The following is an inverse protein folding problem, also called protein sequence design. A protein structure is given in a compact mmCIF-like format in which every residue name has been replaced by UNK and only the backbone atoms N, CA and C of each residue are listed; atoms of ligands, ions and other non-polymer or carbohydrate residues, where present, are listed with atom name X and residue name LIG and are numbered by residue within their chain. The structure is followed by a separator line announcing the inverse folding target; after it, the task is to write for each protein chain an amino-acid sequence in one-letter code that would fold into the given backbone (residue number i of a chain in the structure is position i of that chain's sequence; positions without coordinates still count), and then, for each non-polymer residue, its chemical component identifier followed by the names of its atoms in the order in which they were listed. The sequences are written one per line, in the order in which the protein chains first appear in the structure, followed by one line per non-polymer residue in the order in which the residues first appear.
data_IF_571937743110
#
_entry.id   IF_571937743110
#
_cell.length_a   1.000
_cell.length_b   1.000
_cell.length_c   1.000
_cell.angle_alpha   90.00
_cell.angle_beta   90.00
_cell.angle_gamma   90.00
#
_symmetry.space_group_name_H-M   'P 1'
#
loop_
_entity.id
_entity.type
_entity.pdbx_description
1 polymer ?
#
# COMPACT_ATOMS: atom_id res chain seq x y z
N UNK A 1 -39.13 11.05 94.46
CA UNK A 1 -38.60 9.86 94.99
C UNK A 1 -38.96 8.38 94.66
N UNK A 2 -38.16 7.64 93.64
CA UNK A 2 -38.53 5.97 93.34
C UNK A 2 -39.06 6.53 91.84
N UNK A 3 -38.57 6.18 90.82
CA UNK A 3 -39.61 5.26 90.16
C UNK A 3 -38.82 4.63 89.01
N UNK A 4 -39.76 3.29 89.14
CA UNK A 4 -39.28 1.96 88.40
C UNK A 4 -41.01 1.47 88.38
N UNK A 5 -41.33 0.54 87.37
CA UNK A 5 -40.49 -0.91 86.82
C UNK A 5 -40.60 -0.70 84.74
N UNK A 6 -40.48 -2.35 84.48
CA UNK A 6 -39.56 -2.47 83.65
C UNK A 6 -40.26 -3.26 82.61
N UNK A 7 -39.24 -4.21 81.98
CA UNK A 7 -39.46 -5.40 80.43
C UNK A 7 -39.32 -4.69 79.15
N UNK A 8 -38.64 -5.24 78.28
CA UNK A 8 -38.37 -6.88 78.24
C UNK A 8 -37.27 -6.65 76.81
N UNK A 9 -36.58 -7.75 77.04
CA UNK A 9 -35.88 -8.81 76.42
C UNK A 9 -35.19 -8.23 74.48
N UNK A 10 -34.12 -8.79 74.55
CA UNK A 10 -32.99 -9.38 74.03
C UNK A 10 -32.84 -9.22 72.60
N UNK A 11 -31.64 -8.68 72.07
CA UNK A 11 -31.10 -9.34 70.88
C UNK A 11 -29.56 -9.46 71.07
N UNK A 12 -29.09 -10.82 70.43
CA UNK A 12 -27.35 -11.10 70.49
C UNK A 12 -27.03 -10.12 69.56
N UNK A 13 -25.75 -9.56 69.63
CA UNK A 13 -24.53 -9.35 68.64
C UNK A 13 -23.41 -9.97 68.55
N UNK A 14 -23.73 -10.74 66.87
CA UNK A 14 -22.55 -11.63 66.96
C UNK A 14 -21.59 -10.65 65.64
N UNK A 15 -20.49 -10.63 66.01
CA UNK A 15 -19.47 -10.23 65.06
C UNK A 15 -19.40 -10.93 64.12
N UNK A 16 -19.91 -10.81 62.96
CA UNK A 16 -19.51 -10.99 61.96
C UNK A 16 -17.92 -11.28 61.27
N UNK A 17 -16.86 -11.36 61.28
CA UNK A 17 -15.89 -11.14 60.38
C UNK A 17 -15.71 -11.64 59.13
N UNK A 18 -15.79 -10.69 58.00
CA UNK A 18 -16.22 -10.97 56.37
C UNK A 18 -15.00 -11.35 55.67
N UNK A 19 -13.90 -12.53 55.67
CA UNK A 19 -13.03 -12.93 55.45
C UNK A 19 -13.35 -12.79 53.66
N UNK A 20 -12.73 -11.49 52.97
CA UNK A 20 -12.95 -11.23 51.29
C UNK A 20 -11.59 -12.13 50.83
N UNK A 21 -12.40 -12.82 50.14
CA UNK A 21 -11.87 -13.59 48.62
C UNK A 21 -12.00 -13.35 48.31
N UNK A 22 -10.70 -12.91 47.34
CA UNK A 22 -10.45 -12.08 46.30
C UNK A 22 -9.82 -13.16 45.31
N UNK A 23 -10.71 -13.47 44.13
CA UNK A 23 -10.48 -14.25 43.36
C UNK A 23 -9.03 -13.96 42.56
N UNK A 24 -8.03 -14.30 42.58
CA UNK A 24 -7.00 -14.41 41.88
C UNK A 24 -7.64 -15.02 40.50
N UNK A 25 -7.68 -13.78 39.23
CA UNK A 25 -8.38 -14.54 38.27
C UNK A 25 -7.08 -14.95 37.47
N UNK A 26 -6.91 -16.55 37.77
CA UNK A 26 -6.07 -17.27 37.13
C UNK A 26 -6.08 -16.73 35.20
N UNK A 27 -5.35 -15.56 35.04
CA UNK A 27 -5.53 -15.38 33.04
C UNK A 27 -4.51 -16.38 32.90
N UNK A 28 -5.89 -17.25 32.38
CA UNK A 28 -5.00 -18.78 31.32
C UNK A 28 -4.38 -17.50 30.08
N UNK A 29 -3.27 -18.00 29.79
CA UNK A 29 -2.58 -17.09 28.42
C UNK A 29 -3.77 -17.78 27.49
N UNK A 30 -4.32 -17.02 26.71
CA UNK A 30 -5.04 -17.05 25.58
C UNK A 30 -4.15 -17.76 24.86
N UNK A 31 -4.60 -19.17 23.97
CA UNK A 31 -3.80 -19.68 23.42
C UNK A 31 -3.30 -19.09 21.97
N UNK A 32 -1.89 -18.28 22.40
CA UNK A 32 -1.23 -17.39 21.18
C UNK A 32 -1.33 -19.04 19.81
N UNK A 33 -2.02 -18.57 19.08
CA UNK A 33 -2.06 -19.65 17.30
C UNK A 33 -0.99 -18.99 16.93
N UNK A 34 0.19 -20.37 17.11
CA UNK A 34 1.64 -20.05 16.48
C UNK A 34 1.62 -21.13 15.40
N UNK A 35 0.63 -20.27 14.37
CA UNK A 35 1.19 -20.41 12.54
C UNK A 35 0.55 -19.04 12.20
N UNK A 36 0.95 -19.20 11.05
CA UNK A 36 0.79 -18.18 10.25
C UNK A 36 -0.53 -18.34 9.66
N UNK A 37 -2.11 -17.27 9.62
CA UNK A 37 -2.87 -18.24 8.87
C UNK A 37 -3.18 -18.25 7.36
N UNK A 38 -3.06 -19.28 6.94
CA UNK A 38 -3.51 -19.41 5.90
C UNK A 38 -4.54 -19.13 5.05
N UNK A 39 -4.93 -18.01 4.38
CA UNK A 39 -6.25 -17.49 4.07
C UNK A 39 -6.53 -18.45 3.04
N UNK A 40 -8.30 -18.68 3.29
CA UNK A 40 -9.12 -20.02 2.93
C UNK A 40 -9.61 -19.76 2.02
N UNK A 41 -9.62 -18.13 1.29
CA UNK A 41 -10.09 -17.66 0.46
C UNK A 41 -9.34 -16.63 0.20
N UNK A 42 -8.52 -17.27 -1.22
CA UNK A 42 -7.42 -16.47 -2.24
C UNK A 42 -7.45 -16.46 -3.70
N UNK A 43 -6.68 -15.57 -4.27
CA UNK A 43 -6.69 -15.67 -5.82
C UNK A 43 -6.97 -17.47 -6.07
N UNK A 44 -7.03 -18.26 -7.63
CA UNK A 44 -6.82 -19.45 -7.79
C UNK A 44 -7.69 -20.14 -6.81
N UNK A 45 -8.75 -20.06 -5.53
CA UNK A 45 -9.23 -20.77 -5.05
C UNK A 45 -11.26 -20.80 -5.86
N UNK A 46 -11.53 -21.87 -5.95
CA UNK A 46 -12.97 -21.53 -6.43
C UNK A 46 -14.02 -20.93 -5.74
N UNK A 47 -13.60 -20.66 -4.46
CA UNK A 47 -14.26 -19.65 -3.74
C UNK A 47 -14.05 -18.22 -4.08
N UNK A 48 -12.98 -17.78 -4.54
CA UNK A 48 -12.40 -16.74 -5.20
C UNK A 48 -12.86 -16.37 -6.45
N UNK A 49 -13.09 -17.18 -7.21
CA UNK A 49 -13.82 -17.22 -8.52
C UNK A 49 -15.06 -16.85 -8.56
N UNK A 50 -15.89 -17.29 -7.26
CA UNK A 50 -17.26 -16.54 -7.15
C UNK A 50 -17.39 -14.98 -6.76
N UNK A 51 -16.34 -14.26 -6.30
CA UNK A 51 -16.34 -13.06 -5.84
C UNK A 51 -16.34 -12.21 -7.10
N UNK A 52 -17.20 -11.75 -6.76
CA UNK A 52 -17.41 -10.29 -8.28
C UNK A 52 -16.89 -9.12 -8.14
N UNK A 53 -16.93 -9.38 -6.76
CA UNK A 53 -16.92 -7.56 -6.28
C UNK A 53 -15.59 -7.28 -5.78
N UNK A 54 -14.92 -6.23 -5.39
CA UNK A 54 -13.55 -6.09 -4.82
C UNK A 54 -13.85 -5.97 -3.64
N UNK A 55 -14.71 -5.61 -2.54
CA UNK A 55 -15.74 -5.40 -1.49
C UNK A 55 -15.92 -6.96 -1.35
N UNK A 56 -16.42 -7.84 -1.85
CA UNK A 56 -16.58 -9.51 -1.74
C UNK A 56 -15.46 -9.73 -1.34
N UNK A 57 -14.48 -9.11 -1.76
CA UNK A 57 -12.48 -9.84 -1.98
C UNK A 57 -12.02 -9.44 -1.00
N UNK A 58 -12.50 -8.67 0.08
CA UNK A 58 -11.61 -7.86 0.93
C UNK A 58 -12.09 -8.65 2.07
N UNK A 59 -14.32 -8.59 2.11
CA UNK A 59 -14.26 -9.33 3.38
C UNK A 59 -14.02 -11.10 3.56
N UNK A 60 -13.82 -11.54 2.52
CA UNK A 60 -13.79 -12.78 2.51
C UNK A 60 -12.05 -13.22 2.72
N UNK A 61 -10.98 -11.96 3.02
CA UNK A 61 -9.53 -12.02 2.99
C UNK A 61 -9.36 -11.47 4.35
N UNK A 62 -10.33 -11.26 5.24
CA UNK A 62 -10.35 -10.81 6.52
C UNK A 62 -9.60 -12.10 7.62
N UNK A 63 -8.92 -11.66 9.01
CA UNK A 63 -9.05 -12.39 9.37
C UNK A 63 -10.17 -12.40 10.82
N UNK A 64 -10.47 -13.76 10.97
CA UNK A 64 -11.26 -14.10 12.50
C UNK A 64 -11.11 -12.87 13.26
N UNK A 65 -12.26 -12.76 13.91
CA UNK A 65 -12.55 -11.83 15.02
C UNK A 65 -11.71 -12.13 16.08
N UNK A 66 -10.87 -11.27 16.77
CA UNK A 66 -9.96 -11.89 17.66
C UNK A 66 -8.46 -12.12 17.26
N UNK A 67 -8.54 -12.82 15.99
CA UNK A 67 -7.12 -13.92 15.51
C UNK A 67 -5.69 -13.03 15.69
N UNK A 68 -6.16 -11.72 14.94
CA UNK A 68 -4.88 -10.92 15.26
C UNK A 68 -4.40 -10.35 16.20
N UNK A 69 -4.89 -10.39 17.76
CA UNK A 69 -4.37 -9.95 18.92
C UNK A 69 -3.90 -11.49 19.31
N UNK A 70 -4.53 -12.37 19.12
CA UNK A 70 -3.84 -13.55 19.58
C UNK A 70 -2.48 -14.31 19.16
N UNK A 71 -2.18 -13.50 17.15
CA UNK A 71 -1.24 -14.57 17.16
C UNK A 71 0.10 -13.43 17.65
N UNK A 72 1.09 -14.50 17.71
CA UNK A 72 2.51 -14.08 17.90
C UNK A 72 2.89 -12.77 17.34
N UNK A 73 3.89 -12.27 17.43
CA UNK A 73 4.01 -10.84 16.15
C UNK A 73 4.68 -11.69 14.52
N UNK A 74 5.70 -12.52 15.27
CA UNK A 74 6.01 -13.56 14.67
C UNK A 74 4.97 -13.93 13.24
N UNK A 75 4.03 -14.46 13.94
CA UNK A 75 2.89 -15.69 12.99
C UNK A 75 2.18 -14.22 12.14
N UNK A 76 2.31 -12.80 12.85
CA UNK A 76 1.00 -11.87 12.81
C UNK A 76 1.55 -11.34 11.35
N UNK A 77 3.57 -11.19 11.73
CA UNK A 77 4.34 -10.59 10.51
C UNK A 77 4.15 -11.73 8.92
N UNK A 78 4.15 -12.59 9.30
CA UNK A 78 4.07 -13.85 8.12
C UNK A 78 2.43 -13.57 7.62
N UNK A 79 1.48 -13.97 8.20
CA UNK A 79 0.20 -13.57 8.10
C UNK A 79 0.24 -12.19 6.87
N UNK A 80 0.60 -10.68 7.81
CA UNK A 80 0.30 -10.27 6.96
C UNK A 80 1.19 -10.23 5.48
N UNK A 81 2.98 -10.83 5.40
CA UNK A 81 3.10 -10.69 4.16
C UNK A 81 2.76 -11.42 3.11
N UNK A 82 1.62 -12.42 3.90
CA UNK A 82 0.86 -13.41 2.62
C UNK A 82 -0.06 -13.02 2.42
N UNK A 83 -0.74 -11.81 2.61
CA UNK A 83 -1.87 -11.27 2.78
C UNK A 83 -2.08 -11.22 1.19
N UNK A 84 -3.64 -11.75 0.87
CA UNK A 84 -3.76 -11.99 -1.00
C UNK A 84 -3.60 -10.50 -1.44
N UNK A 85 -4.27 -9.54 -0.73
CA UNK A 85 -4.56 -8.09 -1.76
C UNK A 85 -3.41 -7.31 -1.56
N UNK A 86 -2.06 -7.93 -0.94
CA UNK A 86 -1.25 -6.66 -0.26
C UNK A 86 -0.50 -5.99 -2.03
N UNK A 87 -0.76 -7.02 -3.20
CA UNK A 87 0.31 -6.58 -4.37
C UNK A 87 -0.98 -5.59 -4.49
N UNK A 88 -1.53 -5.50 -4.27
CA UNK A 88 -3.29 -4.59 -4.79
C UNK A 88 -2.41 -3.17 -4.78
N UNK A 89 -1.59 -3.01 -3.68
CA UNK A 89 -0.97 -1.48 -3.49
C UNK A 89 -0.18 -0.57 -4.77
N UNK A 90 0.30 -2.21 -5.82
CA UNK A 90 1.10 -1.46 -6.57
C UNK A 90 0.29 -0.88 -7.91
N UNK A 91 -1.53 -1.09 -8.00
CA UNK A 91 -2.08 -0.83 -8.97
C UNK A 91 -2.89 0.71 -8.61
N UNK A 92 -2.03 1.71 -7.56
CA UNK A 92 -2.25 3.06 -7.76
C UNK A 92 -1.32 4.06 -7.62
N UNK A 93 -1.72 5.17 -7.89
CA UNK A 93 -1.13 6.38 -8.20
C UNK A 93 0.28 6.55 -7.51
N UNK A 94 0.26 5.82 -6.60
CA UNK A 94 1.90 6.06 -5.68
C UNK A 94 1.81 4.53 -4.37
N UNK A 95 2.79 3.99 -4.77
CA UNK A 95 3.44 2.93 -3.89
C UNK A 95 2.98 3.22 -2.45
N UNK A 96 2.73 4.35 -1.30
CA UNK A 96 2.41 4.68 -0.11
C UNK A 96 1.28 4.95 0.22
N UNK A 97 0.29 5.69 -1.36
CA UNK A 97 -1.55 5.29 -1.29
C UNK A 97 -2.13 3.85 -1.36
N UNK A 98 -1.29 3.32 -2.04
CA UNK A 98 -1.81 1.96 -2.12
C UNK A 98 -1.60 1.12 -1.12
N UNK A 99 -0.18 1.03 -0.30
CA UNK A 99 -0.07 0.73 0.72
C UNK A 99 -1.17 0.65 2.04
N UNK A 100 -1.50 2.08 2.26
CA UNK A 100 -2.18 2.89 3.28
C UNK A 100 -3.58 2.53 3.15
N UNK A 101 -3.85 2.63 1.32
CA UNK A 101 -5.48 1.48 1.46
C UNK A 101 -5.79 0.33 1.32
N UNK A 102 -4.88 -0.18 1.25
CA UNK A 102 -4.96 -2.04 1.29
C UNK A 102 -4.74 -2.09 3.06
N UNK A 103 -3.78 -1.39 3.84
CA UNK A 103 -3.68 -1.60 5.26
C UNK A 103 -5.15 -1.16 6.11
N UNK A 104 -5.41 0.42 5.35
CA UNK A 104 -6.93 0.49 6.34
C UNK A 104 -7.93 -0.12 6.17
N UNK A 105 -7.99 -1.70 4.96
CA UNK A 105 -9.20 -2.19 5.05
C UNK A 105 -8.90 -3.82 5.56
N UNK A 106 -7.49 -3.96 5.79
CA UNK A 106 -7.31 -5.20 6.26
C UNK A 106 -6.88 -5.38 8.02
N UNK A 107 -7.86 -6.03 8.69
CA UNK A 107 -7.39 -6.27 10.07
C UNK A 107 -6.26 -6.58 10.74
N UNK A 108 -5.49 -7.12 9.73
CA UNK A 108 -4.01 -7.84 10.06
C UNK A 108 -2.91 -6.72 10.39
N UNK A 109 -3.30 -5.48 9.48
CA UNK A 109 -2.33 -4.73 9.18
C UNK A 109 -2.73 -3.42 10.63
N UNK A 110 -4.32 -3.64 10.54
CA UNK A 110 -4.49 -2.63 11.72
C UNK A 110 -3.99 -3.38 13.66
N UNK A 111 -3.78 -4.71 13.54
CA UNK A 111 -2.85 -5.09 14.80
C UNK A 111 -1.35 -4.63 14.54
N UNK A 112 -0.66 -5.09 13.43
CA UNK A 112 0.77 -5.00 13.43
C UNK A 112 1.00 -3.83 13.54
N UNK A 113 0.27 -2.68 13.23
CA UNK A 113 1.19 -1.16 13.21
C UNK A 113 1.12 -0.93 14.43
N UNK A 114 0.52 -1.30 15.07
CA UNK A 114 0.52 -0.59 16.53
C UNK A 114 0.82 -1.85 17.35
N UNK A 115 1.95 -2.77 16.96
CA UNK A 115 2.72 -3.63 17.55
C UNK A 115 4.05 -2.81 18.36
N UNK A 116 4.41 -2.65 19.05
CA UNK A 116 5.74 -2.32 19.91
C UNK A 116 6.66 -2.95 19.40
N UNK A 117 6.68 -4.34 19.21
CA UNK A 117 7.68 -5.29 18.46
C UNK A 117 7.68 -6.15 17.36
N UNK A 118 7.05 -4.98 16.52
CA UNK A 118 6.93 -5.09 15.28
C UNK A 118 8.15 -4.68 14.02
N UNK A 119 8.95 -3.60 14.79
CA UNK A 119 10.71 -3.36 13.52
C UNK A 119 10.97 -4.27 14.19
N UNK A 120 11.55 -4.88 15.24
CA UNK A 120 12.45 -5.83 15.46
C UNK A 120 12.30 -6.91 14.61
N UNK A 121 11.08 -7.60 14.69
CA UNK A 121 10.58 -8.79 13.93
C UNK A 121 10.86 -8.60 12.86
N UNK A 122 10.18 -7.56 11.77
CA UNK A 122 10.30 -7.54 10.70
C UNK A 122 11.74 -6.79 10.42
N UNK A 123 12.51 -6.27 10.92
CA UNK A 123 13.58 -6.36 10.51
C UNK A 123 14.59 -8.10 10.77
N UNK A 124 14.25 -8.40 11.66
CA UNK A 124 14.80 -9.99 11.92
C UNK A 124 14.66 -10.84 10.20
N UNK A 125 13.22 -10.83 10.09
CA UNK A 125 13.25 -10.97 8.54
C UNK A 125 13.85 -10.35 7.73
N UNK A 126 14.01 -9.26 7.39
CA UNK A 126 14.67 -8.69 6.41
C UNK A 126 16.26 -8.97 6.36
N UNK A 127 16.62 -8.91 7.47
CA UNK A 127 18.54 -9.67 7.44
C UNK A 127 18.39 -10.92 7.29
N UNK A 128 17.12 -11.86 7.23
CA UNK A 128 17.71 -13.09 6.73
C UNK A 128 17.00 -13.63 5.72
N UNK A 129 16.56 -12.57 4.81
CA UNK A 129 16.26 -12.71 3.19
C UNK A 129 17.32 -12.61 2.71
N UNK A 130 17.17 -13.86 1.90
CA UNK A 130 18.09 -13.87 0.37
C UNK A 130 17.68 -12.79 -0.71
N UNK A 131 18.53 -11.88 -0.89
CA UNK A 131 17.57 -10.98 -1.90
C UNK A 131 18.74 -11.22 -3.74
N UNK A 132 19.15 -11.91 -3.42
CA UNK A 132 19.45 -12.67 -5.16
C UNK A 132 18.71 -13.38 -5.21
N UNK A 133 18.31 -12.52 -6.94
CA UNK A 133 17.15 -13.42 -7.53
C UNK A 133 17.82 -15.08 -7.91
N UNK A 134 17.52 -16.16 -7.60
CA UNK A 134 18.05 -17.43 -8.20
C UNK A 134 18.29 -17.48 -9.81
N UNK A 135 19.81 -17.78 -9.66
CA UNK A 135 19.88 -18.16 -11.33
C UNK A 135 19.10 -18.72 -11.99
N UNK A 136 18.00 -19.48 -11.85
CA UNK A 136 17.41 -21.04 -12.73
C UNK A 136 16.20 -20.13 -12.25
N UNK A 137 15.66 -18.89 -12.60
CA UNK A 137 14.54 -18.34 -11.96
C UNK A 137 14.10 -18.45 -13.69
N UNK A 138 12.59 -18.49 -14.11
CA UNK A 138 12.35 -17.54 -14.88
C UNK A 138 11.64 -16.12 -14.74
N UNK A 139 11.09 -15.19 -15.70
CA UNK A 139 10.51 -13.83 -15.60
C UNK A 139 9.38 -13.63 -14.22
N UNK A 140 8.77 -15.01 -14.27
CA UNK A 140 7.77 -14.95 -13.24
C UNK A 140 8.18 -15.22 -11.51
N UNK A 141 9.36 -16.09 -11.92
CA UNK A 141 9.91 -16.66 -10.33
C UNK A 141 10.77 -14.88 -10.02
N UNK A 142 11.34 -14.54 -11.42
CA UNK A 142 12.22 -13.54 -10.49
C UNK A 142 11.10 -12.30 -10.14
N UNK A 143 10.66 -12.10 -10.83
CA UNK A 143 9.11 -10.93 -10.23
C UNK A 143 8.68 -11.35 -9.16
N UNK A 144 8.74 -12.76 -8.23
CA UNK A 144 7.51 -12.85 -7.48
C UNK A 144 8.59 -12.63 -6.36
N UNK A 145 9.91 -13.41 -6.60
CA UNK A 145 11.06 -12.87 -5.83
C UNK A 145 11.18 -11.36 -5.50
N UNK A 146 11.07 -10.59 -6.56
CA UNK A 146 11.18 -8.69 -6.14
C UNK A 146 10.16 -8.29 -5.40
N UNK A 147 8.58 -9.07 -5.55
CA UNK A 147 7.90 -8.39 -4.70
C UNK A 147 7.82 -8.76 -3.41
N UNK A 148 8.11 -10.34 -3.43
CA UNK A 148 8.21 -10.74 -1.85
C UNK A 148 9.19 -9.40 -0.97
N UNK A 149 10.01 -9.64 -1.66
CA UNK A 149 11.02 -8.58 -0.85
C UNK A 149 10.44 -7.08 -0.88
N UNK A 150 9.90 -6.41 -2.29
CA UNK A 150 9.33 -5.20 -2.01
C UNK A 150 8.20 -5.41 -0.26
N UNK A 151 7.31 -6.34 -0.77
CA UNK A 151 6.35 -6.31 0.97
C UNK A 151 7.17 -6.30 1.95
N UNK A 152 8.58 -7.02 1.72
CA UNK A 152 9.35 -6.78 3.30
C UNK A 152 9.70 -5.55 3.64
N UNK A 153 10.51 -4.55 2.76
CA UNK A 153 10.81 -3.57 2.48
C UNK A 153 9.92 -2.47 2.95
N UNK A 154 8.44 -2.45 1.96
CA UNK A 154 7.95 -1.48 2.41
C UNK A 154 7.15 -1.14 3.73
N UNK A 155 6.72 -2.50 4.38
CA UNK A 155 5.90 -2.55 5.46
C UNK A 155 7.13 -2.43 6.77
N UNK A 156 8.48 -2.51 6.23
CA UNK A 156 9.49 -2.36 7.68
C UNK A 156 9.87 -0.68 7.04
N UNK A 157 9.30 -0.13 5.84
CA UNK A 157 9.53 1.36 5.94
C UNK A 157 8.93 2.49 6.60
N UNK A 158 7.22 1.70 7.13
CA UNK A 158 6.44 2.45 7.44
C UNK A 158 7.01 3.17 8.79
N UNK A 159 6.32 4.35 8.80
CA UNK A 159 6.58 5.28 9.96
C UNK A 159 6.22 4.41 11.05
N UNK A 160 5.16 3.48 11.69
CA UNK A 160 5.25 3.15 12.57
C UNK A 160 6.01 1.88 13.32
N UNK A 161 6.36 1.11 11.90
CA UNK A 161 7.05 0.52 12.55
C UNK A 161 8.93 0.85 13.01
N UNK A 162 9.08 1.91 12.00
CA UNK A 162 10.59 2.26 12.53
C UNK A 162 10.82 3.02 13.46
N UNK A 163 9.18 3.54 13.68
CA UNK A 163 9.50 4.68 15.57
C UNK A 163 9.39 3.17 15.96
N UNK A 164 9.64 1.84 16.24
CA UNK A 164 9.71 1.24 16.93
C UNK A 164 10.83 0.41 17.28
N UNK A 165 12.46 0.75 16.26
CA UNK A 165 12.89 0.12 16.39
C UNK A 165 14.09 1.17 17.17
N UNK A 166 14.56 0.46 18.04
CA UNK A 166 16.22 0.97 18.98
C UNK A 166 17.34 1.84 17.87
N UNK A 167 17.85 3.03 18.81
CA UNK A 167 19.12 3.23 17.55
C UNK A 167 19.93 2.16 17.12
N UNK A 168 20.38 1.00 18.30
CA UNK A 168 21.29 -0.05 17.26
C UNK A 168 20.32 -0.89 16.46
N UNK A 169 19.26 -1.09 16.85
CA UNK A 169 18.25 -1.96 14.90
C UNK A 169 18.17 -1.09 14.08
N UNK A 170 17.90 0.47 14.28
CA UNK A 170 17.89 1.24 13.04
C UNK A 170 19.15 1.69 12.44
N UNK A 171 20.51 1.26 13.09
CA UNK A 171 21.70 1.35 12.86
C UNK A 171 21.87 -0.10 11.80
N UNK A 172 20.91 -1.19 12.30
CA UNK A 172 20.92 -2.62 11.85
C UNK A 172 19.99 -2.57 10.19
N UNK A 173 19.19 -1.67 10.57
CA UNK A 173 18.36 -1.74 9.20
C UNK A 173 19.12 -1.20 8.24
N UNK A 174 19.69 0.41 8.53
CA UNK A 174 20.11 1.00 7.51
C UNK A 174 21.34 -0.22 6.76
N UNK A 175 22.62 -0.61 7.97
CA UNK A 175 23.61 -1.76 7.13
C UNK A 175 22.44 -2.60 6.83
N UNK A 176 21.87 -3.34 6.54
CA UNK A 176 21.25 -4.25 5.51
C UNK A 176 20.81 -3.71 4.53
N UNK A 177 20.06 -2.74 4.54
CA UNK A 177 18.76 -1.97 3.10
C UNK A 177 20.19 -1.58 2.37
N UNK A 178 21.05 -1.07 3.03
CA UNK A 178 22.38 -0.59 2.19
C UNK A 178 23.39 -1.60 1.06
N UNK A 179 23.26 -2.78 1.99
CA UNK A 179 23.51 -3.93 1.10
C UNK A 179 23.09 -4.47 0.28
N UNK A 180 21.61 -4.89 0.63
CA UNK A 180 20.78 -5.01 -0.34
C UNK A 180 20.34 -4.52 -1.02
N UNK A 181 20.24 -2.64 -1.06
CA UNK A 181 20.50 -1.86 -2.12
C UNK A 181 21.48 -2.18 -4.27
N UNK A 182 22.80 -2.83 -2.98
CA UNK A 182 24.00 -3.05 -3.60
C UNK A 182 23.52 -4.17 -4.60
N UNK A 183 22.80 -5.15 -3.99
CA UNK A 183 22.88 -6.28 -4.38
C UNK A 183 21.75 -6.16 -6.08
N UNK A 184 20.32 -5.25 -5.05
CA UNK A 184 19.38 -5.29 -6.46
C UNK A 184 20.33 -4.48 -7.77
N UNK A 185 20.57 -3.54 -7.22
CA UNK A 185 21.60 -2.47 -8.36
C UNK A 185 21.96 -3.44 -9.38
N UNK A 186 22.89 -4.47 -9.02
CA UNK A 186 23.23 -5.45 -9.58
C UNK A 186 22.54 -6.38 -10.85
N UNK A 187 21.35 -6.32 -10.03
CA UNK A 187 20.45 -7.57 -11.06
C UNK A 187 19.60 -7.06 -12.00
N UNK A 188 19.34 -7.11 -13.21
CA UNK A 188 18.15 -6.56 -13.79
C UNK A 188 16.87 -6.95 -13.47
N UNK A 189 16.78 -8.07 -12.46
CA UNK A 189 15.22 -8.22 -12.57
C UNK A 189 14.56 -7.50 -11.61
N UNK A 190 15.14 -6.53 -10.76
CA UNK A 190 14.75 -5.92 -10.26
C UNK A 190 14.45 -4.39 -10.67
N UNK A 191 15.52 -4.15 -11.64
CA UNK A 191 15.54 -2.54 -12.00
C UNK A 191 15.19 -1.86 -11.36
N UNK A 192 15.01 -0.81 -11.92
CA UNK A 192 14.61 1.09 -11.56
C UNK A 192 13.49 0.74 -9.83
N UNK A 193 12.53 0.23 -10.30
CA UNK A 193 11.05 0.47 -9.61
C UNK A 193 11.80 -0.66 -8.61
N UNK A 194 12.10 -1.89 -8.60
CA UNK A 194 12.50 -2.04 -7.66
C UNK A 194 14.13 -1.88 -6.62
N UNK A 195 14.30 -1.12 -6.62
CA UNK A 195 15.32 -0.28 -5.81
C UNK A 195 14.39 1.18 -4.97
N UNK A 196 13.33 1.42 -5.82
CA UNK A 196 12.08 2.24 -5.12
C UNK A 196 12.45 2.08 -3.30
N UNK A 197 11.37 0.82 -3.17
CA UNK A 197 11.52 0.52 -1.57
C UNK A 197 12.66 0.34 -0.71
N UNK A 198 13.75 -0.14 -1.11
CA UNK A 198 14.53 -0.24 -0.44
C UNK A 198 15.40 1.27 -0.28
N UNK A 199 15.39 2.13 -1.04
CA UNK A 199 15.84 3.15 -1.02
C UNK A 199 14.81 4.29 -0.39
N UNK A 200 13.64 4.66 -0.31
CA UNK A 200 12.26 4.58 0.49
C UNK A 200 12.88 4.16 2.06
N UNK A 201 12.96 2.62 2.29
CA UNK A 201 13.23 2.37 3.61
C UNK A 201 14.72 3.41 4.22
N UNK A 202 15.65 3.17 3.83
CA UNK A 202 16.78 3.98 3.70
C UNK A 202 16.64 5.16 4.19
N UNK A 203 15.82 5.71 3.41
CA UNK A 203 15.84 7.33 3.94
C UNK A 203 14.63 7.71 4.64
N UNK A 204 13.66 6.79 5.12
CA UNK A 204 12.81 6.99 6.09
C UNK A 204 13.20 6.56 7.32
N UNK A 205 14.17 5.44 7.71
CA UNK A 205 14.84 5.27 8.69
C UNK A 205 16.57 6.20 9.31
N UNK A 206 16.72 6.72 8.37
CA UNK A 206 18.02 7.78 8.31
C UNK A 206 17.19 8.75 8.48
N UNK A 207 16.28 9.38 8.09
CA UNK A 207 15.38 10.72 8.53
C UNK A 207 15.15 10.59 10.38
N UNK A 208 14.22 9.39 10.41
CA UNK A 208 14.36 8.90 11.94
C UNK A 208 15.08 8.87 12.55
N UNK A 209 16.51 8.36 12.47
CA UNK A 209 17.48 8.21 13.17
C UNK A 209 18.25 9.24 13.66
N UNK A 210 18.26 11.02 12.57
CA UNK A 210 18.78 11.52 12.77
C UNK A 210 17.67 12.78 13.20
N UNK A 211 16.11 12.95 13.17
CA UNK A 211 15.14 13.85 13.73
C UNK A 211 14.61 14.79 12.34
N UNK A 212 14.71 14.16 10.98
CA UNK A 212 14.35 15.36 9.67
C UNK A 212 12.96 15.05 9.74
N UNK A 213 12.60 15.70 8.87
CA UNK A 213 11.51 15.72 8.24
C UNK A 213 11.63 15.39 6.20
N UNK A 214 10.87 13.68 6.52
CA UNK A 214 11.00 13.49 5.03
C UNK A 214 10.08 13.75 4.04
N UNK A 215 8.50 13.78 4.55
CA UNK A 215 7.46 13.84 3.80
C UNK A 215 7.67 14.71 2.27
N UNK A 216 8.60 15.82 2.82
CA UNK A 216 8.50 16.74 1.23
C UNK A 216 9.32 16.03 0.03
N UNK A 217 9.86 14.74 0.13
CA UNK A 217 10.66 14.26 -0.75
C UNK A 217 9.92 13.29 -1.41
N UNK A 218 9.28 13.13 -2.50
CA UNK A 218 8.95 12.20 -2.86
C UNK A 218 8.63 10.77 -3.11
N UNK A 219 10.02 10.00 -2.91
CA UNK A 219 10.47 9.03 -3.36
C UNK A 219 10.03 8.48 -2.12
N UNK A 220 10.12 9.38 -0.53
CA UNK A 220 9.94 9.17 1.06
C UNK A 220 8.77 9.51 1.18
N UNK A 221 7.74 10.63 0.55
CA UNK A 221 6.50 10.41 1.20
C UNK A 221 5.83 9.34 -0.37
N UNK A 222 5.77 9.04 -1.74
CA UNK A 222 5.26 8.38 -2.20
C UNK A 222 5.25 6.62 -1.99
N UNK A 223 6.75 6.93 -1.95
CA UNK A 223 7.29 5.11 -2.50
C UNK A 223 7.84 4.90 -3.77
N UNK A 224 8.24 6.21 -4.61
CA UNK A 224 7.87 6.06 -6.17
C UNK A 224 8.77 7.42 -6.07
N UNK A 225 10.03 6.59 -7.26
CA UNK A 225 11.34 8.23 -7.36
C UNK A 225 10.93 8.64 -8.92
N UNK A 226 10.71 9.69 -8.99
CA UNK A 226 11.07 10.08 -10.15
C UNK A 226 11.81 10.00 -11.02
N UNK A 227 13.02 9.97 -10.18
CA UNK A 227 14.15 9.23 -10.80
C UNK A 227 15.53 8.25 -9.84
N UNK A 228 16.32 7.88 -10.70
CA UNK A 228 17.19 6.64 -9.74
C UNK A 228 18.23 7.74 -9.36
N UNK A 229 18.69 9.03 -9.64
CA UNK A 229 19.23 9.92 -8.98
C UNK A 229 18.98 10.32 -7.72
N UNK A 230 17.64 10.36 -7.33
CA UNK A 230 16.45 10.51 -5.91
C UNK A 230 17.10 9.37 -5.11
N UNK A 231 16.87 7.86 -5.27
CA UNK A 231 17.20 6.64 -4.98
C UNK A 231 18.70 6.86 -4.61
N UNK A 232 19.28 7.29 -5.75
CA UNK A 232 20.87 7.59 -5.45
C UNK A 232 21.67 8.36 -3.98
N UNK A 233 20.80 9.74 -4.22
CA UNK A 233 20.77 10.39 -3.47
C UNK A 233 20.51 9.73 -1.85
N UNK A 234 19.86 9.14 -1.52
CA UNK A 234 19.24 8.42 -0.38
C UNK A 234 20.55 7.38 -0.35
N UNK A 235 21.07 6.96 -0.90
CA UNK A 235 22.32 6.03 -0.91
C UNK A 235 23.55 6.86 -0.36
N UNK A 236 23.73 7.68 -0.73
CA UNK A 236 24.61 8.41 -0.56
C UNK A 236 24.78 8.92 0.95
N UNK A 237 23.76 9.47 0.97
CA UNK A 237 22.95 10.43 2.53
C UNK A 237 23.37 9.04 3.70
N UNK A 238 22.99 8.05 3.53
CA UNK A 238 23.33 6.90 4.44
C UNK A 238 24.56 6.97 4.71
N UNK A 239 25.58 6.44 3.53
CA UNK A 239 26.96 6.62 3.26
C UNK A 239 27.80 7.58 3.92
N UNK A 240 27.50 9.02 4.14
CA UNK A 240 27.97 9.59 4.91
C UNK A 240 27.50 9.60 6.54
N UNK A 241 26.19 9.25 6.44
CA UNK A 241 25.88 9.00 7.93
C UNK A 241 26.77 7.92 8.55
N UNK A 242 27.42 7.37 7.98
CA UNK A 242 28.15 6.04 8.66
C UNK A 242 29.80 6.66 8.38
N UNK A 243 29.96 7.47 7.26
CA UNK A 243 31.17 8.41 7.86
C UNK A 243 31.52 8.85 9.09
N UNK A 244 30.28 9.37 9.19
CA UNK A 244 29.96 10.50 10.07
C UNK A 244 29.05 10.74 11.51
N UNK A 245 28.72 9.85 11.80
CA UNK A 245 27.14 9.41 12.45
C UNK A 245 26.43 10.44 13.63
N UNK A 246 27.17 11.89 13.82
CA UNK A 246 27.03 12.67 14.56
C UNK A 246 26.21 13.95 13.73
N UNK A 247 26.34 13.70 12.10
CA UNK A 247 25.80 15.07 11.86
C UNK A 247 24.10 14.42 11.21
N UNK A 248 23.62 15.79 10.98
CA UNK A 248 22.57 15.39 10.06
C UNK A 248 22.72 15.28 8.59
N UNK A 249 22.20 14.24 7.95
CA UNK A 249 22.66 14.29 6.00
C UNK A 249 21.31 14.00 5.86
N UNK A 250 20.67 15.43 5.13
CA UNK A 250 19.12 15.55 4.61
C UNK A 250 19.52 15.08 3.47
N UNK A 251 18.81 14.26 2.83
CA UNK A 251 18.72 14.02 0.93
C UNK A 251 18.69 15.46 0.11
N UNK A 252 19.38 15.38 -1.01
CA UNK A 252 19.83 16.30 -1.56
C UNK A 252 19.57 15.84 -2.74
N UNK A 253 18.38 16.03 -3.63
CA UNK A 253 18.32 15.53 -4.95
C UNK A 253 18.52 16.18 -6.08
N UNK A 254 19.48 15.44 -7.11
CA UNK A 254 19.63 16.46 -8.33
C UNK A 254 18.49 16.61 -8.82
N UNK A 255 18.72 17.74 -9.97
CA UNK A 255 18.30 18.15 -10.67
C UNK A 255 18.57 17.03 -12.04
N UNK A 256 17.63 16.57 -12.37
CA UNK A 256 17.80 15.49 -13.55
C UNK A 256 16.31 15.80 -14.52
N UNK A 257 17.19 15.18 -15.85
CA UNK A 257 15.61 15.27 -16.89
C UNK A 257 14.88 13.30 -17.07
N UNK A 258 15.92 12.92 -16.39
CA UNK A 258 14.26 11.20 -15.98
C UNK A 258 13.60 11.63 -15.15
N UNK A 259 11.85 10.96 -15.11
CA UNK A 259 10.96 11.41 -14.79
C UNK A 259 10.45 13.00 -14.27
N UNK A 260 9.69 13.71 -15.00
CA UNK A 260 10.07 15.16 -14.57
C UNK A 260 8.85 15.69 -14.89
N UNK A 261 8.19 16.46 -14.06
CA UNK A 261 7.71 17.71 -14.26
C UNK A 261 7.61 17.87 -15.48
N UNK A 262 5.62 18.21 -16.07
CA UNK A 262 5.81 18.72 -17.95
C UNK A 262 4.67 19.32 -17.45
N UNK A 263 4.02 20.04 -18.92
CA UNK A 263 2.73 20.66 -18.76
C UNK A 263 1.66 19.84 -20.11
N UNK A 264 0.49 19.12 -19.64
CA UNK A 264 0.02 19.25 -21.11
C UNK A 264 -1.33 19.95 -20.95
N UNK A 265 -2.28 19.93 -22.11
CA UNK A 265 -3.07 21.24 -22.41
C UNK A 265 -4.80 20.29 -22.55
N UNK A 266 -5.53 20.83 -22.07
CA UNK A 266 -7.11 20.48 -22.55
C UNK A 266 -7.15 20.94 -23.80
N UNK A 267 -8.21 20.35 -24.49
CA UNK A 267 -8.93 20.73 -25.77
C UNK A 267 -9.47 22.40 -25.51
N UNK A 268 -9.27 23.13 -24.79
CA UNK A 268 -9.66 24.15 -24.60
C UNK A 268 -8.25 25.40 -24.36
N UNK A 269 -7.18 24.69 -23.93
CA UNK A 269 -5.63 25.13 -24.17
C UNK A 269 -5.52 25.71 -22.30
N UNK A 270 -6.33 25.23 -21.54
CA UNK A 270 -6.23 25.29 -19.80
C UNK A 270 -4.71 23.90 -19.98
N UNK A 271 -3.89 24.59 -19.28
CA UNK A 271 -2.37 23.52 -18.72
C UNK A 271 -2.97 22.72 -17.64
N UNK A 272 -2.35 21.71 -17.56
CA UNK A 272 -2.16 20.95 -16.82
C UNK A 272 -1.15 20.55 -16.35
N UNK A 273 -0.91 20.31 -15.26
CA UNK A 273 0.71 19.86 -14.13
C UNK A 273 0.70 18.35 -14.40
N UNK A 274 1.85 17.26 -15.17
CA UNK A 274 2.03 16.34 -14.95
C UNK A 274 3.36 15.99 -14.99
N UNK A 275 3.69 14.28 -14.94
CA UNK A 275 5.06 14.08 -14.64
C UNK A 275 4.92 13.27 -16.07
N UNK A 276 6.23 13.39 -16.47
CA UNK A 276 6.20 12.46 -17.67
C UNK A 276 7.44 11.44 -17.08
N UNK A 277 7.14 9.89 -17.58
CA UNK A 277 8.08 9.14 -17.34
C UNK A 277 8.89 8.67 -18.26
N UNK A 278 9.74 8.00 -17.97
CA UNK A 278 10.52 7.77 -18.70
C UNK A 278 11.34 6.39 -18.35
N UNK A 279 11.37 6.15 -17.48
CA UNK A 279 11.78 4.85 -16.53
C UNK A 279 10.82 3.74 -16.61
N UNK A 280 11.24 2.56 -17.36
CA UNK A 280 10.41 1.35 -17.44
C UNK A 280 10.28 0.50 -16.09
N UNK A 281 9.68 -0.54 -16.27
CA UNK A 281 9.61 -1.32 -15.56
C UNK A 281 10.68 -2.77 -16.05
N UNK A 282 11.43 -3.70 -15.09
CA UNK A 282 11.86 -4.94 -15.35
C UNK A 282 10.89 -5.34 -16.36
N UNK A 283 11.70 -6.81 -16.97
CA UNK A 283 10.68 -8.02 -17.53
C UNK A 283 10.35 -8.62 -16.25
N UNK A 284 10.95 -8.76 -15.64
CA UNK A 284 10.64 -9.73 -14.07
C UNK A 284 8.88 -9.25 -13.43
N UNK A 285 9.13 -7.84 -13.53
CA UNK A 285 8.14 -7.35 -12.87
C UNK A 285 7.23 -6.92 -13.60
N UNK A 286 6.96 -6.72 -15.36
CA UNK A 286 6.26 -6.77 -16.15
C UNK A 286 5.32 -8.19 -16.24
N UNK A 287 6.31 -9.08 -16.38
CA UNK A 287 5.50 -10.69 -16.21
C UNK A 287 4.57 -10.61 -14.88
N UNK A 288 5.61 -10.70 -13.71
CA UNK A 288 4.71 -10.36 -12.54
C UNK A 288 3.52 -10.04 -12.23
N UNK A 289 3.73 -8.93 -12.42
CA UNK A 289 2.55 -7.76 -12.28
C UNK A 289 1.30 -8.29 -13.27
N UNK A 290 1.53 -8.52 -14.69
CA UNK A 290 0.78 -9.41 -15.69
C UNK A 290 -0.16 -10.28 -15.09
N UNK A 291 0.86 -11.15 -14.32
CA UNK A 291 0.78 -12.31 -13.96
C UNK A 291 -0.56 -12.17 -12.60
N UNK A 292 -0.31 -11.21 -11.55
CA UNK A 292 -0.95 -10.93 -10.83
C UNK A 292 -2.48 -10.44 -11.38
N UNK A 293 -2.19 -9.08 -12.21
CA UNK A 293 -3.74 -8.95 -12.78
C UNK A 293 -4.43 -9.83 -12.99
N UNK A 294 -4.25 -10.63 -13.90
CA UNK A 294 -4.72 -11.90 -14.51
C UNK A 294 -5.60 -12.87 -13.88
N UNK A 295 -4.78 -13.27 -12.55
CA UNK A 295 -5.03 -14.53 -11.65
C UNK A 295 -6.15 -13.50 -10.52
N UNK A 296 -5.70 -12.31 -10.50
CA UNK A 296 -6.62 -11.76 -9.33
C UNK A 296 -8.16 -11.03 -9.79
N UNK A 297 -8.18 -11.07 -10.59
CA UNK A 297 -9.41 -10.72 -11.75
C UNK A 297 -9.64 -11.22 -13.19
N UNK A 298 -10.10 -12.39 -12.68
CA UNK A 298 -10.64 -13.51 -13.68
C UNK A 298 -11.55 -13.13 -14.43
N UNK A 299 -12.34 -11.79 -14.19
CA UNK A 299 -13.33 -11.88 -15.37
C UNK A 299 -13.26 -10.12 -16.31
N UNK A 300 -11.97 -9.94 -15.72
CA UNK A 300 -11.14 -8.58 -16.39
C UNK A 300 -10.48 -9.09 -17.57
N UNK A 301 -10.34 -8.21 -18.40
CA UNK A 301 -9.23 -8.67 -19.70
C UNK A 301 -8.19 -7.85 -20.07
N UNK A 302 -7.12 -8.07 -19.68
CA UNK A 302 -5.79 -7.33 -19.63
C UNK A 302 -5.48 -7.01 -21.45
N UNK A 303 -5.56 -5.53 -21.17
CA UNK A 303 -4.98 -5.03 -23.20
C UNK A 303 -4.14 -3.88 -23.65
N UNK A 304 -2.99 -4.20 -22.17
CA UNK A 304 -1.96 -4.18 -22.26
C UNK A 304 -1.12 -4.74 -21.19
N UNK A 305 0.20 -4.91 -21.34
CA UNK A 305 1.17 -5.29 -20.68
C UNK A 305 1.01 -4.30 -19.64
N UNK A 306 1.79 -4.52 -17.71
CA UNK A 306 2.27 -3.62 -17.21
C UNK A 306 3.00 -2.61 -17.44
N UNK A 307 3.32 -1.28 -16.91
CA UNK A 307 3.53 -0.28 -17.43
C UNK A 307 3.64 0.59 -16.02
N UNK A 308 5.56 1.43 -16.02
CA UNK A 308 4.61 2.89 -14.88
C UNK A 308 4.59 3.73 -15.54
N UNK A 309 4.81 3.88 -16.97
CA UNK A 309 4.90 5.06 -17.73
C UNK A 309 3.80 5.90 -17.48
N UNK A 310 2.22 5.40 -17.32
CA UNK A 310 1.38 6.33 -17.53
C UNK A 310 -0.23 5.95 -16.58
N UNK A 311 -0.99 6.41 -15.86
CA UNK A 311 -1.96 6.20 -14.97
C UNK A 311 -3.29 6.01 -15.89
N UNK A 312 -4.37 6.24 -15.05
CA UNK A 312 -5.64 5.96 -15.22
C UNK A 312 -6.32 7.39 -15.95
N UNK A 313 -5.71 8.26 -15.22
CA UNK A 313 -6.18 10.01 -15.80
C UNK A 313 -5.73 10.42 -16.72
N UNK A 314 -4.27 9.84 -17.39
CA UNK A 314 -3.43 10.71 -18.14
C UNK A 314 -4.66 9.42 -19.35
N UNK A 315 -4.66 8.32 -19.44
CA UNK A 315 -5.72 7.58 -20.41
C UNK A 315 -6.84 8.36 -20.45
N UNK A 316 -7.81 8.83 -19.22
CA UNK A 316 -9.09 8.64 -19.50
C UNK A 316 -9.29 10.34 -20.18
N UNK A 317 -8.28 11.05 -19.17
CA UNK A 317 -8.49 12.84 -19.76
C UNK A 317 -7.68 13.20 -21.17
N UNK A 318 -6.26 12.52 -21.09
CA UNK A 318 -5.67 13.02 -22.12
C UNK A 318 -5.51 12.32 -23.14
N UNK A 319 -5.12 10.95 -23.10
CA UNK A 319 -4.58 10.53 -24.62
C UNK A 319 -5.15 9.19 -23.93
N UNK A 320 -6.02 8.66 -25.03
CA UNK A 320 -6.40 6.77 -25.00
C UNK A 320 -5.41 6.26 -25.44
N UNK A 321 -4.12 6.15 -25.67
CA UNK A 321 -3.01 5.85 -26.50
C UNK A 321 -2.51 4.70 -25.19
N UNK A 322 -2.12 3.33 -25.97
CA UNK A 322 -1.42 2.35 -24.98
C UNK A 322 -0.20 2.55 -24.62
N UNK A 323 0.72 3.97 -25.48
CA UNK A 323 1.84 3.56 -25.19
C UNK A 323 2.08 5.21 -24.97
N UNK A 324 1.54 5.79 -24.06
CA UNK A 324 1.54 6.95 -23.38
C UNK A 324 2.93 7.28 -22.31
N UNK A 325 3.61 8.49 -21.54
CA UNK A 325 4.27 8.42 -20.80
C UNK A 325 4.27 9.52 -19.92
N UNK A 326 2.32 9.92 -19.74
CA UNK A 326 1.83 11.00 -18.81
C UNK A 326 1.66 10.68 -17.81
N UNK A 327 1.97 10.74 -16.28
CA UNK A 327 1.20 10.72 -15.38
C UNK A 327 0.65 11.59 -14.33
N UNK A 328 -0.48 11.84 -14.34
CA UNK A 328 -1.40 12.93 -14.31
C UNK A 328 -2.45 12.60 -12.88
N UNK A 329 -2.12 13.36 -11.73
CA UNK A 329 -2.64 13.06 -10.27
C UNK A 329 -3.77 13.75 -10.23
N UNK A 330 -4.44 13.25 -9.46
CA UNK A 330 -5.96 13.83 -9.02
C UNK A 330 -4.95 15.58 -7.93
N UNK A 331 -5.88 16.44 -7.93
CA UNK A 331 -7.05 16.92 -8.65
C UNK A 331 -6.41 17.53 -10.06
N UNK A 332 -5.14 17.16 -10.69
CA UNK A 332 -5.00 18.11 -11.95
C UNK A 332 -5.78 17.69 -12.99
N UNK A 333 -6.67 16.24 -13.09
CA UNK A 333 -7.74 15.69 -14.04
C UNK A 333 -9.24 16.84 -14.25
N UNK A 334 -9.08 17.27 -12.37
CA UNK A 334 -10.16 18.15 -12.76
C UNK A 334 -10.46 19.23 -13.55
N UNK A 335 -9.18 19.80 -13.98
CA UNK A 335 -9.02 20.78 -15.05
C UNK A 335 -9.96 20.14 -16.07
N UNK A 336 -9.70 19.43 -16.60
CA UNK A 336 -10.75 18.92 -17.94
C UNK A 336 -11.96 19.12 -17.77
N UNK A 337 -12.56 19.06 -16.56
CA UNK A 337 -14.52 19.33 -16.30
C UNK A 337 -14.27 20.56 -15.96
N UNK A 338 -13.71 21.27 -15.09
CA UNK A 338 -14.08 22.81 -14.86
C UNK A 338 -13.76 23.87 -16.22
N UNK A 339 -12.72 23.64 -16.57
CA UNK A 339 -12.70 24.40 -18.10
C UNK A 339 -13.96 24.12 -19.12
N UNK A 340 -14.45 23.28 -18.54
CA UNK A 340 -15.83 23.00 -19.48
C UNK A 340 -15.11 22.00 -20.84
N UNK A 341 -14.37 21.46 -20.89
CA UNK A 341 -13.90 20.30 -22.27
C UNK A 341 -14.74 19.32 -22.05
N UNK A 342 -14.81 18.87 -20.17
CA UNK A 342 -15.78 17.73 -20.46
C UNK A 342 -17.22 18.37 -19.76
N UNK A 343 -18.49 17.89 -20.05
CA UNK A 343 -19.46 17.95 -19.49
C UNK A 343 -19.90 17.24 -18.19
N UNK A 344 -20.09 17.54 -17.24
CA UNK A 344 -20.60 16.15 -16.21
C UNK A 344 -21.96 15.50 -16.71
N UNK A 345 -22.22 14.64 -16.88
CA UNK A 345 -23.53 14.20 -17.39
C UNK A 345 -24.22 13.43 -16.45
N UNK A 346 -26.24 13.65 -16.30
CA UNK A 346 -26.86 13.70 -15.23
C UNK A 346 -27.99 12.93 -15.39
N UNK A 347 -28.83 12.37 -15.22
CA UNK A 347 -30.22 11.68 -15.61
C UNK A 347 -31.18 13.35 -15.78
N UNK A 348 -31.81 13.73 -16.54
CA UNK A 348 -32.36 12.53 -17.80
C UNK A 348 -31.72 12.99 -19.02
N UNK A 349 -30.63 13.66 -19.16
CA UNK A 349 -29.47 13.96 -19.88
C UNK A 349 -29.72 12.78 -21.16
N UNK A 350 -29.43 12.40 -22.44
CA UNK A 350 -29.40 11.86 -23.35
C UNK A 350 -27.88 10.92 -23.04
N UNK A 351 -27.94 9.55 -23.07
CA UNK A 351 -26.43 9.15 -22.86
C UNK A 351 -25.91 8.98 -24.41
N UNK A 352 -24.56 9.39 -23.88
CA UNK A 352 -23.25 9.07 -25.02
C UNK A 352 -22.68 8.01 -25.19
N UNK A 353 -21.44 7.76 -25.88
CA UNK A 353 -20.99 6.73 -26.38
C UNK A 353 -19.53 6.92 -25.54
N UNK A 354 -18.54 6.54 -25.09
CA UNK A 354 -17.27 7.15 -24.47
C UNK A 354 -17.31 7.58 -23.28
N UNK A 355 -18.06 7.92 -22.42
CA UNK A 355 -18.18 8.42 -21.31
C UNK A 355 -16.83 8.25 -20.50
N UNK A 356 -15.90 9.25 -20.06
CA UNK A 356 -15.14 9.79 -19.01
C UNK A 356 -15.74 9.11 -17.83
N UNK A 357 -14.99 8.03 -16.91
CA UNK A 357 -15.51 8.41 -15.51
C UNK A 357 -14.85 8.43 -14.70
N UNK A 358 -15.22 9.12 -13.66
CA UNK A 358 -13.98 9.53 -12.28
C UNK A 358 -15.02 9.10 -11.41
N UNK A 359 -14.12 8.31 -10.74
CA UNK A 359 -13.97 7.78 -8.83
C UNK A 359 -13.99 8.60 -8.19
N UNK A 360 -14.63 9.39 -7.54
CA UNK A 360 -14.48 10.58 -6.62
C UNK A 360 -13.29 10.42 -5.71
N UNK A 361 -13.24 10.07 -4.80
CA UNK A 361 -12.87 9.11 -3.42
C UNK A 361 -11.19 8.52 -4.07
N UNK A 362 -11.88 7.13 -5.30
CA UNK A 362 -11.23 6.31 -5.43
C UNK A 362 -9.91 6.16 -6.07
N UNK A 363 -9.20 7.75 -6.62
CA UNK A 363 -8.25 8.07 -7.60
C UNK A 363 -8.12 7.51 -8.83
N UNK A 364 -9.35 7.01 -9.19
CA UNK A 364 -9.45 6.62 -10.58
C UNK A 364 -10.27 6.87 -11.62
N UNK A 365 -10.03 6.87 -12.75
CA UNK A 365 -10.48 7.24 -13.63
C UNK A 365 -11.03 6.32 -15.03
N UNK A 366 -11.26 5.87 -15.87
CA UNK A 366 -12.05 4.82 -17.34
C UNK A 366 -12.65 6.07 -17.79
N UNK A 367 -12.42 4.82 -19.12
CA UNK A 367 -13.12 5.05 -20.55
C UNK A 367 -14.37 4.38 -20.41
N UNK A 368 -15.79 4.39 -20.48
CA UNK A 368 -16.59 3.71 -21.39
C UNK A 368 -16.82 2.84 -22.43
N UNK A 369 -16.79 1.94 -22.24
CA UNK A 369 -16.56 0.76 -24.07
C UNK A 369 -17.86 0.92 -24.49
N UNK A 370 -19.21 0.65 -23.50
CA UNK A 370 -20.51 0.49 -24.00
C UNK A 370 -21.31 0.88 -22.28
N UNK A 371 -22.68 1.19 -22.82
CA UNK A 371 -23.61 1.64 -22.04
C UNK A 371 -23.92 0.41 -20.63
N UNK A 372 -23.33 -0.77 -20.75
CA UNK A 372 -23.28 -2.07 -19.97
C UNK A 372 -22.30 -1.61 -18.67
N UNK A 373 -21.37 -0.49 -18.87
CA UNK A 373 -20.81 -0.36 -17.67
C UNK A 373 -19.26 -1.13 -17.47
N UNK A 374 -18.96 -1.39 -18.72
CA UNK A 374 -18.05 -2.27 -19.04
C UNK A 374 -16.86 -1.00 -19.29
N UNK A 375 -15.64 -0.70 -18.30
CA UNK A 375 -14.60 0.33 -18.58
C UNK A 375 -13.57 0.10 -18.74
N UNK A 376 -12.67 0.85 -19.66
CA UNK A 376 -11.15 0.51 -20.15
C UNK A 376 -10.67 1.69 -18.86
N UNK A 377 -9.63 0.93 -18.27
CA UNK A 377 -8.85 1.86 -17.08
C UNK A 377 -7.17 1.23 -17.04
N UNK A 378 -6.54 2.45 -16.54
CA UNK A 378 -4.64 1.78 -16.46
C UNK A 378 -5.10 1.42 -15.17
N UNK A 379 -4.31 0.47 -14.66
CA UNK A 379 -4.12 0.32 -12.89
C UNK A 379 -2.73 0.35 -12.34
N UNK A 380 -2.21 1.74 -11.86
CA UNK A 380 -1.10 1.74 -11.36
C UNK A 380 0.09 1.96 -12.24
N UNK A 381 1.05 0.75 -11.42
CA UNK A 381 1.94 -0.09 -12.21
C UNK A 381 1.55 -1.51 -13.13
N UNK A 382 0.70 -1.28 -12.73
CA UNK A 382 -0.33 -2.58 -13.81
C UNK A 382 -0.75 -2.75 -15.04
N UNK A 383 -1.24 -3.34 -16.47
CA UNK A 383 -1.69 -3.10 -17.16
C UNK A 383 -2.61 -2.51 -17.16
N UNK A 384 -3.01 -2.40 -18.33
CA UNK A 384 -4.46 -1.83 -18.78
C UNK A 384 -5.57 -2.32 -18.85
N UNK A 385 -6.76 -2.50 -18.43
CA UNK A 385 -7.67 -3.30 -18.23
C UNK A 385 -8.88 -2.89 -18.58
N UNK A 386 -9.55 -4.10 -19.16
CA UNK A 386 -11.13 -3.97 -19.65
C UNK A 386 -11.62 -4.69 -18.88
N UNK A 387 -12.98 -4.27 -17.77
CA UNK A 387 -13.30 -4.89 -16.69
C UNK A 387 -14.84 -4.21 -16.20
N UNK A 388 -15.49 -4.39 -15.42
CA UNK A 388 -17.02 -4.26 -15.29
C UNK A 388 -16.33 -3.19 -13.74
N UNK A 389 -17.38 -2.00 -14.31
CA UNK A 389 -17.09 -0.79 -13.46
C UNK A 389 -16.76 -1.22 -11.92
N UNK A 390 -17.30 -2.70 -11.25
CA UNK A 390 -17.28 -2.64 -9.74
C UNK A 390 -16.21 -3.75 -9.50
N UNK A 391 -15.28 -4.14 -10.82
CA UNK A 391 -14.24 -5.53 -10.73
C UNK A 391 -13.22 -4.66 -10.75
N UNK A 392 -12.26 -3.96 -10.02
CA UNK A 392 -11.30 -3.50 -10.27
C UNK A 392 -10.27 -3.37 -8.89
N UNK A 393 -8.88 -2.65 -8.96
CA UNK A 393 -8.64 -2.78 -7.18
C UNK A 393 -9.13 -1.44 -6.54
N UNK A 394 -9.99 -0.52 -6.84
CA UNK A 394 -10.42 0.64 -6.55
C UNK A 394 -11.73 0.59 -6.15
N UNK A 395 -12.09 0.75 -4.31
CA UNK A 395 -13.97 0.93 -4.15
C UNK A 395 -13.71 1.92 -4.31
N UNK A 396 -14.90 2.57 -4.68
CA UNK A 396 -15.48 3.41 -4.30
C UNK A 396 -16.88 3.74 -4.76
N UNK A 397 -18.14 4.34 -3.91
CA UNK A 397 -19.40 4.20 -4.46
C UNK A 397 -20.24 5.55 -4.67
N UNK A 398 -18.97 6.77 -4.99
CA UNK A 398 -19.54 7.84 -5.80
C UNK A 398 -18.66 7.83 -7.17
N UNK A 399 -19.50 7.29 -8.54
CA UNK A 399 -18.83 7.77 -9.95
C UNK A 399 -19.42 8.83 -10.41
N UNK A 400 -18.79 9.64 -11.09
CA UNK A 400 -19.51 10.79 -12.11
C UNK A 400 -19.28 10.69 -13.73
N UNK A 401 -19.71 10.75 -14.36
CA UNK A 401 -19.84 10.38 -16.06
C UNK A 401 -19.44 11.75 -16.57
N UNK A 402 -18.99 11.78 -17.96
CA UNK A 402 -18.49 13.16 -18.07
C UNK A 402 -18.57 12.64 -19.89
N UNK A 403 -18.86 13.51 -20.65
CA UNK A 403 -18.59 13.63 -21.74
C UNK A 403 -18.06 14.96 -22.20
N UNK A 404 -17.21 14.74 -23.29
CA UNK A 404 -17.12 15.71 -24.21
C UNK A 404 -17.48 16.60 -24.80
N UNK A 405 -17.55 18.07 -24.14
CA UNK A 405 -18.21 19.46 -25.02
C UNK A 405 -17.77 19.45 -26.51
N UNK A 406 -18.97 19.37 -27.13
CA UNK A 406 -18.73 19.82 -28.97
C UNK A 406 -17.77 21.45 -29.27
#
# INVERSE_FOLDING_TARGET
MTERPPLTRRSFLTAAAAAALTPTLISTPAFAMREPYPFPVRPGTPEWARLKTREARIRATQLPDGMAAAMTTDDLVSTVLDYPLLSEALAFNSVQRGFETVAARFNGFSELLRRRDAGPALLSRYAALDVHVPTSADLLAAGTHVVDVWRLETLLAQPEVLGTLSAGETASALRTAHQTYAVKQAEQAYGPAGLEPTATLLGRALATREGWTWNHLPLLSDGIAPTTAEASAVVRAVEQHFAEPGKTHRVRTPNTTMDHLSTVYTARGTPVTVSVHTIELSAALIAKYNGEADFFYIDATRETDATRTYNCHAYAWYSTSPFGNVWMNDPGDNTYWLDGTYRQWFSPETYRNSMRWSWVHGDHSGVEVDATGVIVSKWGQWGRMRHAWHDSPYVDSVTYKYYRNQ
#
